data_IF_241190007022
#
_entry.id   IF_241190007022
#
_cell.length_a   1.000
_cell.length_b   1.000
_cell.length_c   1.000
_cell.angle_alpha   90.00
_cell.angle_beta   90.00
_cell.angle_gamma   90.00
#
_symmetry.space_group_name_H-M   'P 1'
#
loop_
_entity.id
_entity.type
_entity.pdbx_description
1 polymer ?
#
# COMPACT_ATOMS: atom_id res chain seq x y z
N UNK A 1 52.17 31.69 -25.95
CA UNK A 1 53.87 31.42 -27.09
C UNK A 1 54.37 30.64 -26.06
N UNK A 2 54.12 30.31 -24.35
CA UNK A 2 55.22 29.01 -24.15
C UNK A 2 54.58 27.60 -24.01
N UNK A 3 53.73 27.34 -24.90
CA UNK A 3 53.24 25.99 -24.92
C UNK A 3 53.97 25.48 -26.27
N UNK A 4 54.47 25.87 -27.26
CA UNK A 4 55.27 25.32 -28.41
C UNK A 4 56.57 25.11 -27.93
N UNK A 5 57.43 26.15 -27.12
CA UNK A 5 58.72 25.43 -26.74
C UNK A 5 59.33 24.18 -25.81
N UNK A 6 58.23 23.43 -25.20
CA UNK A 6 57.81 22.07 -24.53
C UNK A 6 58.18 21.02 -25.11
N UNK A 7 57.51 21.00 -26.62
CA UNK A 7 57.35 19.82 -27.67
C UNK A 7 58.78 19.88 -28.37
N UNK A 8 59.51 20.31 -28.85
CA UNK A 8 61.23 20.52 -29.13
C UNK A 8 61.85 19.88 -28.80
N UNK A 9 62.05 20.01 -27.31
CA UNK A 9 63.39 19.35 -25.95
C UNK A 9 62.94 17.71 -26.19
N UNK A 10 62.44 17.39 -26.62
CA UNK A 10 62.19 15.99 -26.86
C UNK A 10 62.55 14.80 -27.85
N UNK A 11 63.23 15.66 -28.53
CA UNK A 11 64.27 15.10 -29.99
C UNK A 11 65.58 15.06 -29.99
N UNK A 12 66.08 15.52 -29.12
CA UNK A 12 67.59 15.74 -29.22
C UNK A 12 68.09 14.12 -28.20
N UNK A 13 68.59 13.26 -29.43
CA UNK A 13 69.20 12.46 -28.51
C UNK A 13 70.36 12.60 -28.49
N UNK A 14 70.93 11.67 -27.04
CA UNK A 14 71.90 11.92 -26.06
C UNK A 14 73.32 12.47 -27.02
N UNK A 15 73.82 13.27 -26.26
CA UNK A 15 75.53 13.28 -26.92
C UNK A 15 76.16 12.51 -26.59
N UNK A 16 77.30 12.07 -27.74
CA UNK A 16 77.98 11.30 -27.34
C UNK A 16 78.69 11.54 -26.12
N UNK A 17 79.42 10.63 -25.35
CA UNK A 17 80.67 10.92 -23.98
C UNK A 17 81.98 11.24 -24.97
N UNK A 18 81.85 11.29 -26.25
CA UNK A 18 83.48 11.73 -26.75
C UNK A 18 83.60 12.89 -26.38
N UNK A 19 83.35 14.37 -26.17
CA UNK A 19 83.12 15.85 -26.36
C UNK A 19 83.62 16.24 -24.67
N UNK A 20 83.55 15.44 -24.20
CA UNK A 20 84.81 15.79 -23.08
C UNK A 20 85.88 15.22 -22.33
N UNK A 21 86.48 14.84 -23.42
CA UNK A 21 87.52 14.39 -23.19
C UNK A 21 88.74 15.32 -23.76
N UNK A 22 88.70 16.24 -24.51
CA UNK A 22 89.80 17.07 -25.41
C UNK A 22 90.13 18.23 -24.17
N UNK A 23 91.33 17.98 -23.37
CA UNK A 23 92.66 19.05 -23.27
C UNK A 23 92.54 20.29 -23.54
N UNK A 24 91.49 20.71 -22.33
CA UNK A 24 91.60 22.34 -22.20
C UNK A 24 91.90 23.06 -20.84
N UNK A 25 91.67 22.15 -20.09
CA UNK A 25 91.32 22.79 -18.88
C UNK A 25 92.40 21.79 -17.43
N UNK A 26 93.96 22.03 -17.86
CA UNK A 26 94.91 21.62 -17.26
C UNK A 26 95.44 22.36 -17.01
N UNK A 27 95.66 23.41 -15.90
CA UNK A 27 96.63 24.69 -15.67
C UNK A 27 95.61 25.35 -14.41
N UNK A 28 94.75 24.44 -13.33
CA UNK A 28 94.06 25.38 -12.17
C UNK A 28 93.57 24.50 -11.66
N UNK A 29 94.90 23.50 -11.08
CA UNK A 29 94.76 22.65 -10.13
C UNK A 29 94.21 23.62 -8.92
N UNK A 30 93.39 22.57 -7.95
CA UNK A 30 93.08 23.36 -6.73
C UNK A 30 91.56 23.61 -6.23
N UNK A 31 90.62 23.68 -6.82
CA UNK A 31 89.60 23.50 -6.13
C UNK A 31 88.45 22.99 -6.52
N UNK A 32 88.39 21.66 -6.19
CA UNK A 32 87.22 20.30 -6.06
C UNK A 32 86.56 20.83 -4.91
N UNK A 33 85.65 22.04 -5.25
CA UNK A 33 84.26 22.48 -4.45
C UNK A 33 83.77 20.86 -4.81
N UNK A 34 83.58 20.46 -3.94
CA UNK A 34 82.13 19.83 -3.42
C UNK A 34 81.02 20.38 -3.87
N UNK A 35 80.58 19.98 -4.56
CA UNK A 35 79.22 20.36 -4.92
C UNK A 35 78.46 19.25 -4.38
N UNK A 36 78.16 19.20 -2.81
CA UNK A 36 76.89 18.64 -2.06
C UNK A 36 75.52 18.65 -3.08
N UNK A 37 75.12 17.69 -3.08
CA UNK A 37 73.66 17.61 -3.69
C UNK A 37 72.97 19.20 -3.12
N UNK A 38 72.17 19.44 -3.88
CA UNK A 38 71.13 20.19 -3.13
C UNK A 38 70.48 19.83 -2.50
N UNK A 39 69.70 19.84 -1.45
CA UNK A 39 68.96 19.61 -0.52
C UNK A 39 67.63 19.93 -0.78
N UNK A 40 66.78 18.46 -0.75
CA UNK A 40 65.54 18.43 -1.35
C UNK A 40 64.76 18.37 0.39
N UNK A 41 63.39 18.70 0.18
CA UNK A 41 62.40 18.35 1.18
C UNK A 41 62.35 16.43 1.46
N UNK A 42 62.44 16.19 2.75
CA UNK A 42 62.12 15.23 3.09
C UNK A 42 60.65 15.41 3.60
N UNK A 43 60.06 13.63 3.82
CA UNK A 43 59.04 13.63 4.18
C UNK A 43 58.67 14.76 5.31
N UNK A 44 59.38 14.38 6.10
CA UNK A 44 59.32 15.00 8.00
C UNK A 44 59.21 16.70 7.46
N UNK A 45 59.57 17.53 6.39
CA UNK A 45 59.73 18.94 6.27
C UNK A 45 58.41 19.30 5.02
N UNK A 46 57.75 17.95 4.65
CA UNK A 46 56.26 18.13 4.17
C UNK A 46 55.33 18.26 4.90
N UNK A 47 54.86 16.94 5.88
CA UNK A 47 54.18 17.07 7.14
C UNK A 47 53.89 18.30 7.42
N UNK A 48 54.90 18.91 7.88
CA UNK A 48 54.72 20.34 8.55
C UNK A 48 53.52 21.29 7.59
N UNK A 49 53.36 21.38 6.74
CA UNK A 49 52.70 22.06 6.00
C UNK A 49 50.89 21.54 5.87
N UNK A 50 50.95 20.14 6.26
CA UNK A 50 50.33 19.71 5.57
C UNK A 50 48.96 19.78 6.67
N UNK A 51 49.13 20.09 7.80
CA UNK A 51 47.75 20.44 9.07
C UNK A 51 47.21 21.34 8.75
N UNK A 52 46.13 21.21 9.65
CA UNK A 52 44.76 22.72 9.41
C UNK A 52 45.37 23.79 9.59
N UNK A 53 46.65 23.78 10.66
CA UNK A 53 47.11 25.01 11.12
C UNK A 53 48.73 24.69 11.15
N UNK A 54 49.07 26.28 10.87
CA UNK A 54 50.75 26.26 10.24
C UNK A 54 51.63 25.59 12.13
N UNK A 55 50.77 26.69 13.16
CA UNK A 55 51.66 26.12 14.33
C UNK A 55 50.46 25.83 15.39
N UNK A 56 50.62 24.56 15.70
CA UNK A 56 49.82 23.71 16.72
C UNK A 56 49.84 24.54 18.17
N UNK A 57 48.35 25.16 18.59
CA UNK A 57 48.44 25.30 20.16
C UNK A 57 47.13 24.01 20.77
N UNK A 58 47.38 24.29 21.82
CA UNK A 58 46.37 23.13 22.96
C UNK A 58 45.02 23.30 22.68
N UNK A 59 45.03 24.46 21.49
CA UNK A 59 42.82 24.52 21.77
C UNK A 59 42.85 23.99 20.06
N UNK A 60 44.17 24.12 19.13
CA UNK A 60 43.88 24.11 17.52
C UNK A 60 43.99 22.68 17.29
N UNK A 61 44.60 22.24 18.02
CA UNK A 61 44.86 20.20 18.00
C UNK A 61 43.40 19.33 17.72
N UNK A 62 42.65 19.99 18.08
CA UNK A 62 41.58 19.38 17.80
C UNK A 62 41.26 19.80 16.04
N UNK A 63 41.33 20.42 15.21
CA UNK A 63 41.38 20.82 14.23
C UNK A 63 41.82 19.65 13.05
N UNK A 64 40.81 19.04 12.47
CA UNK A 64 41.64 17.98 11.22
C UNK A 64 41.27 19.02 10.05
N UNK A 65 42.44 18.78 9.29
CA UNK A 65 42.08 19.59 7.63
C UNK A 65 40.42 19.35 7.19
N UNK A 66 40.35 19.75 6.40
CA UNK A 66 39.14 20.01 5.54
C UNK A 66 38.80 18.75 4.80
N UNK A 67 38.24 18.09 4.11
CA UNK A 67 38.40 17.00 3.16
C UNK A 67 38.84 17.66 1.78
N UNK A 68 39.44 16.62 1.45
CA UNK A 68 39.59 17.19 -0.27
C UNK A 68 39.28 17.63 -1.51
N UNK A 69 37.98 17.21 -1.11
CA UNK A 69 36.11 17.55 -1.89
C UNK A 69 35.44 18.51 -1.01
N UNK A 70 35.96 19.22 -0.17
CA UNK A 70 35.18 19.92 0.87
C UNK A 70 34.00 20.14 1.08
N UNK A 71 33.21 19.01 0.96
CA UNK A 71 32.34 18.52 1.48
C UNK A 71 32.18 17.01 2.42
N UNK A 72 31.92 17.51 3.87
CA UNK A 72 31.57 16.99 4.84
C UNK A 72 30.55 15.90 4.35
N UNK A 73 30.98 14.48 5.17
CA UNK A 73 29.88 13.46 4.95
C UNK A 73 28.51 14.14 5.42
N UNK A 74 27.28 13.65 4.84
CA UNK A 74 26.41 14.54 4.70
C UNK A 74 26.07 13.43 6.51
N UNK A 75 25.23 13.94 7.25
CA UNK A 75 25.00 14.12 8.78
C UNK A 75 23.39 13.39 7.89
N UNK A 76 23.48 11.83 8.02
CA UNK A 76 22.20 10.75 7.78
C UNK A 76 21.14 11.27 8.48
N UNK A 77 20.31 12.89 8.81
CA UNK A 77 19.45 12.72 10.09
C UNK A 77 17.89 12.00 9.03
N UNK A 78 17.80 10.45 9.84
CA UNK A 78 16.65 10.05 9.36
C UNK A 78 15.63 10.30 9.92
N UNK A 79 14.65 11.34 9.20
CA UNK A 79 13.51 11.78 9.29
C UNK A 79 12.80 10.54 10.10
N UNK A 80 12.37 10.81 10.98
CA UNK A 80 11.26 9.53 11.71
C UNK A 80 10.01 9.96 10.97
N UNK A 81 9.88 8.67 10.42
CA UNK A 81 7.92 8.83 9.69
C UNK A 81 6.94 8.85 11.28
N UNK A 82 6.11 9.39 10.54
CA UNK A 82 4.67 9.72 11.45
C UNK A 82 4.09 8.25 11.98
N UNK A 83 3.69 8.02 12.84
CA UNK A 83 2.72 7.18 13.29
C UNK A 83 1.30 7.18 13.50
N UNK A 84 0.96 7.11 12.60
CA UNK A 84 -0.88 7.12 13.33
C UNK A 84 -1.46 6.47 13.58
N UNK A 85 -2.22 6.13 14.42
CA UNK A 85 -3.17 4.99 14.94
C UNK A 85 -4.99 5.17 14.29
N UNK A 86 -5.11 5.39 13.16
CA UNK A 86 -6.57 4.84 12.91
C UNK A 86 -7.18 3.97 13.95
N UNK A 87 -7.94 4.77 14.66
CA UNK A 87 -8.59 4.02 15.94
C UNK A 87 -10.11 3.26 15.27
N UNK A 88 -10.70 2.15 16.10
CA UNK A 88 -12.11 1.51 15.45
C UNK A 88 -13.24 2.77 15.64
N UNK A 89 -13.31 4.01 16.36
CA UNK A 89 -14.68 4.11 16.26
C UNK A 89 -14.50 5.26 14.91
N UNK A 90 -13.79 5.35 14.08
CA UNK A 90 -13.82 6.34 13.29
C UNK A 90 -15.03 5.97 12.00
N UNK A 91 -15.70 7.07 11.57
CA UNK A 91 -16.71 6.60 10.77
C UNK A 91 -16.21 6.08 9.33
N UNK A 92 -15.27 6.64 9.12
CA UNK A 92 -14.79 5.92 7.85
C UNK A 92 -14.15 4.13 8.12
N UNK A 93 -14.05 3.74 9.14
CA UNK A 93 -14.11 2.44 9.63
C UNK A 93 -15.22 1.14 8.85
N UNK A 94 -16.47 1.44 8.59
CA UNK A 94 -17.55 0.93 8.41
C UNK A 94 -17.53 -0.39 9.25
N UNK A 95 -17.55 0.06 10.46
CA UNK A 95 -17.41 -1.29 11.30
C UNK A 95 -16.26 -1.26 12.43
N UNK A 96 -15.52 -2.10 12.78
CA UNK A 96 -14.38 -1.93 13.60
C UNK A 96 -13.41 -2.68 12.89
N UNK A 97 -12.23 -1.56 12.42
CA UNK A 97 -11.13 -1.70 12.07
C UNK A 97 -10.12 -1.02 12.69
N UNK A 98 -9.25 -1.21 12.79
CA UNK A 98 -7.97 -0.56 13.13
C UNK A 98 -6.46 -0.21 12.46
N UNK A 99 -5.95 0.55 11.86
CA UNK A 99 -5.35 1.10 10.87
C UNK A 99 -3.67 1.57 11.39
N UNK A 100 -2.80 1.11 11.72
CA UNK A 100 -1.57 1.74 11.93
C UNK A 100 -0.69 2.47 10.78
N UNK A 101 -0.98 3.21 10.84
CA UNK A 101 -0.70 3.94 9.17
C UNK A 101 0.81 4.72 9.73
N UNK A 102 2.38 4.17 9.10
CA UNK A 102 3.26 4.53 8.74
C UNK A 102 3.17 6.06 7.05
N UNK A 103 3.28 7.00 7.98
CA UNK A 103 3.17 8.30 6.89
C UNK A 103 4.20 8.96 7.11
N UNK A 104 4.62 9.61 5.83
CA UNK A 104 6.10 10.39 4.81
C UNK A 104 5.03 11.44 4.23
N UNK A 105 4.94 12.64 5.66
CA UNK A 105 4.17 13.53 5.35
C UNK A 105 2.64 13.51 4.85
N UNK A 106 2.17 13.37 3.47
CA UNK A 106 0.61 12.98 3.28
C UNK A 106 0.92 11.67 2.90
N UNK A 107 1.67 10.91 1.84
CA UNK A 107 2.32 10.09 1.54
C UNK A 107 2.39 8.63 2.39
N UNK A 108 1.65 7.63 2.28
CA UNK A 108 1.07 6.73 3.08
C UNK A 108 2.56 5.66 2.69
N UNK A 109 3.46 5.01 4.02
CA UNK A 109 4.74 4.37 3.53
C UNK A 109 4.28 2.61 3.73
N UNK A 110 3.20 2.97 4.90
CA UNK A 110 3.00 1.56 5.41
C UNK A 110 1.55 1.24 5.66
N UNK A 111 0.97 0.81 5.61
CA UNK A 111 -0.55 0.27 6.65
C UNK A 111 -0.82 -0.93 7.09
N UNK A 112 -0.31 -1.03 8.55
CA UNK A 112 -0.62 -2.37 9.15
C UNK A 112 -2.26 -2.56 9.64
N UNK A 113 -3.44 -3.29 8.61
CA UNK A 113 -4.62 -3.89 9.39
C UNK A 113 -4.83 -4.59 10.26
N UNK A 114 -5.21 -3.85 11.54
CA UNK A 114 -5.10 -5.23 12.57
C UNK A 114 -6.88 -5.27 12.44
N UNK A 115 -7.25 -6.36 12.31
CA UNK A 115 -8.45 -7.10 12.50
C UNK A 115 -8.76 -8.52 12.90
N UNK A 116 -9.75 -8.49 13.24
CA UNK A 116 -10.45 -9.52 14.13
C UNK A 116 -10.90 -9.18 15.27
N UNK A 117 -11.15 -7.60 15.64
CA UNK A 117 -12.08 -6.97 16.53
C UNK A 117 -13.83 -7.58 16.74
N UNK A 118 -13.86 -8.47 15.83
CA UNK A 118 -15.30 -8.65 15.36
C UNK A 118 -15.11 -10.70 15.35
N UNK A 119 -13.99 -11.07 15.29
CA UNK A 119 -13.71 -12.68 15.81
C UNK A 119 -14.57 -13.20 16.27
N UNK A 120 -15.52 -13.76 16.16
CA UNK A 120 -16.63 -14.17 17.47
C UNK A 120 -16.68 -15.99 17.10
N UNK A 121 -15.42 -16.75 16.57
CA UNK A 121 -14.97 -18.08 16.84
C UNK A 121 -16.47 -18.82 16.19
N UNK A 122 -16.74 -18.36 15.13
CA UNK A 122 -18.24 -19.12 14.25
C UNK A 122 -17.93 -20.12 13.87
N UNK A 123 -16.21 -20.93 13.44
CA UNK A 123 -16.37 -21.60 12.81
C UNK A 123 -16.20 -22.95 14.31
N UNK A 124 -15.60 -22.68 14.67
CA UNK A 124 -15.59 -23.55 16.51
C UNK A 124 -16.96 -23.93 16.59
N UNK A 125 -17.82 -22.49 16.94
CA UNK A 125 -19.09 -22.69 16.96
C UNK A 125 -19.88 -24.34 15.79
N UNK A 126 -20.07 -23.89 15.01
CA UNK A 126 -20.36 -24.67 14.18
C UNK A 126 -19.80 -26.04 14.31
N UNK A 127 -18.84 -26.55 14.46
CA UNK A 127 -18.20 -28.22 15.17
C UNK A 127 -19.44 -28.67 16.05
N UNK A 128 -19.60 -27.53 16.95
CA UNK A 128 -20.86 -28.39 18.06
C UNK A 128 -21.71 -28.34 17.58
N UNK A 129 -22.74 -28.16 16.59
CA UNK A 129 -24.04 -27.89 16.16
C UNK A 129 -24.40 -29.04 14.93
N UNK A 130 -25.14 -28.79 14.37
CA UNK A 130 -26.00 -29.96 13.73
C UNK A 130 -25.70 -29.00 12.19
N UNK A 131 -26.27 -29.55 10.64
CA UNK A 131 -26.41 -28.92 9.88
C UNK A 131 -27.11 -27.54 9.72
N UNK A 132 -28.24 -28.23 10.30
CA UNK A 132 -29.35 -26.94 10.12
C UNK A 132 -29.38 -25.89 10.91
N UNK A 133 -29.08 -26.50 12.54
CA UNK A 133 -28.35 -25.60 13.44
C UNK A 133 -27.90 -24.43 13.24
N UNK A 134 -26.20 -24.99 12.23
CA UNK A 134 -25.52 -24.32 12.11
C UNK A 134 -25.69 -23.63 10.97
N UNK A 135 -26.77 -23.26 10.22
CA UNK A 135 -27.12 -22.32 8.50
C UNK A 135 -27.38 -20.81 9.46
N UNK A 136 -28.29 -20.37 10.52
CA UNK A 136 -28.41 -19.23 10.80
C UNK A 136 -26.31 -18.32 11.16
N UNK A 137 -25.61 -19.34 11.33
CA UNK A 137 -24.25 -18.35 11.41
C UNK A 137 -23.97 -18.33 9.87
N UNK A 138 -24.21 -18.47 9.11
CA UNK A 138 -23.68 -18.19 7.55
C UNK A 138 -24.50 -16.62 7.40
N UNK A 139 -25.85 -16.43 7.50
CA UNK A 139 -26.64 -15.27 7.17
C UNK A 139 -25.83 -13.87 7.98
N UNK A 140 -25.06 -14.32 9.17
CA UNK A 140 -24.40 -12.99 10.03
C UNK A 140 -22.67 -13.16 9.34
N UNK A 141 -22.38 -13.96 8.29
CA UNK A 141 -20.88 -13.69 8.19
C UNK A 141 -20.53 -12.16 7.15
N UNK A 142 -21.46 -12.76 6.34
CA UNK A 142 -21.90 -11.20 5.57
C UNK A 142 -23.44 -10.83 5.44
N UNK A 143 -23.44 -9.87 6.69
CA UNK A 143 -24.97 -9.28 6.81
C UNK A 143 -25.58 -8.68 5.82
N UNK A 144 -25.07 -8.34 4.75
CA UNK A 144 -25.78 -7.71 3.77
C UNK A 144 -26.00 -8.56 2.97
N UNK A 145 -25.27 -9.83 2.86
CA UNK A 145 -25.56 -10.82 1.02
C UNK A 145 -26.47 -12.32 2.18
N UNK A 146 -27.45 -12.05 3.12
CA UNK A 146 -27.86 -13.13 3.52
C UNK A 146 -27.66 -14.20 2.83
N UNK A 147 -28.89 -14.14 2.01
CA UNK A 147 -29.61 -15.38 1.11
C UNK A 147 -28.55 -15.94 -0.05
N UNK A 148 -27.48 -15.52 -0.15
CA UNK A 148 -26.60 -16.17 -1.38
C UNK A 148 -25.34 -16.94 -0.05
N UNK A 149 -25.18 -16.71 1.37
CA UNK A 149 -24.23 -17.34 2.41
C UNK A 149 -25.25 -18.50 2.37
N UNK A 150 -26.47 -18.48 2.31
CA UNK A 150 -27.52 -19.09 2.79
C UNK A 150 -27.68 -20.45 1.79
N UNK A 151 -27.41 -20.04 0.31
CA UNK A 151 -27.33 -20.71 -0.55
C UNK A 151 -26.11 -21.30 -0.88
N UNK A 152 -24.95 -20.36 -0.57
CA UNK A 152 -23.55 -20.90 -0.31
C UNK A 152 -23.50 -22.31 0.47
N UNK A 153 -24.08 -22.42 1.54
CA UNK A 153 -23.68 -23.26 2.40
C UNK A 153 -24.72 -24.36 1.75
N UNK A 154 -26.06 -24.36 1.65
CA UNK A 154 -27.04 -25.19 1.27
C UNK A 154 -26.26 -25.74 -0.04
N UNK A 155 -26.22 -25.28 -1.17
CA UNK A 155 -24.78 -26.09 -2.39
C UNK A 155 -23.97 -26.96 -1.90
N UNK A 156 -23.38 -26.26 -0.46
CA UNK A 156 -22.07 -27.58 -0.62
C UNK A 156 -22.81 -28.45 0.49
N UNK A 157 -23.64 -28.83 1.45
CA UNK A 157 -24.39 -29.55 1.67
C UNK A 157 -24.86 -30.50 0.80
N UNK A 158 -25.72 -29.94 -0.29
CA UNK A 158 -25.93 -30.87 -1.07
C UNK A 158 -26.02 -31.52 -1.88
N UNK A 159 -24.34 -30.80 -2.39
CA UNK A 159 -23.33 -31.78 -2.98
C UNK A 159 -22.46 -32.68 -2.14
N UNK A 160 -22.45 -32.35 -1.03
CA UNK A 160 -21.99 -33.51 -0.04
C UNK A 160 -23.04 -34.99 -0.40
N UNK A 161 -24.27 -34.15 -0.20
CA UNK A 161 -25.44 -35.29 0.10
C UNK A 161 -25.65 -35.94 -1.32
N UNK A 162 -25.43 -35.68 -2.28
CA UNK A 162 -25.38 -35.83 -3.73
C UNK A 162 -26.88 -35.77 -3.91
N UNK A 163 -27.70 -34.46 -3.63
CA UNK A 163 -29.06 -34.32 -3.91
C UNK A 163 -29.14 -33.52 -4.40
N UNK A 164 -30.14 -33.33 -5.87
CA UNK A 164 -30.41 -32.09 -6.08
C UNK A 164 -31.99 -31.53 -6.14
N UNK A 165 -32.14 -30.07 -5.71
CA UNK A 165 -33.20 -29.71 -5.47
C UNK A 165 -34.06 -29.51 -6.66
N UNK A 166 -35.60 -29.15 -6.18
CA UNK A 166 -36.10 -29.27 -7.47
C UNK A 166 -36.57 -28.14 -7.82
N UNK A 167 -36.66 -28.00 -9.08
CA UNK A 167 -36.23 -27.08 -10.34
C UNK A 167 -37.31 -25.65 -10.00
N UNK A 168 -38.31 -25.69 -9.02
CA UNK A 168 -38.75 -24.66 -8.50
C UNK A 168 -38.11 -24.07 -7.39
N UNK A 169 -37.70 -24.25 -6.37
CA UNK A 169 -36.50 -24.37 -5.98
C UNK A 169 -35.68 -23.48 -5.95
N UNK A 170 -35.01 -24.13 -7.13
CA UNK A 170 -33.63 -23.43 -7.95
C UNK A 170 -33.94 -22.12 -8.34
N UNK A 171 -35.08 -21.83 -9.00
CA UNK A 171 -35.41 -20.39 -9.62
C UNK A 171 -35.70 -18.88 -8.79
N UNK A 172 -36.65 -19.60 -7.41
CA UNK A 172 -36.45 -19.11 -6.74
C UNK A 172 -35.20 -18.85 -5.52
N UNK A 173 -34.09 -19.43 -5.45
CA UNK A 173 -32.99 -19.42 -5.22
C UNK A 173 -32.20 -18.02 -5.88
N UNK A 174 -32.25 -17.87 -7.23
CA UNK A 174 -31.61 -17.17 -8.22
C UNK A 174 -31.92 -15.81 -7.74
N UNK A 175 -33.58 -16.15 -8.01
CA UNK A 175 -34.75 -14.69 -7.90
C UNK A 175 -34.34 -14.18 -6.44
N UNK A 176 -34.05 -14.78 -5.47
CA UNK A 176 -33.30 -13.76 -4.69
C UNK A 176 -31.97 -13.91 -4.24
N UNK A 177 -31.42 -14.51 -4.85
CA UNK A 177 -29.43 -14.22 -5.44
C UNK A 177 -29.26 -12.89 -6.22
N UNK A 178 -30.56 -12.49 -6.74
CA UNK A 178 -30.22 -11.90 -7.33
C UNK A 178 -30.98 -10.31 -6.58
N UNK A 179 -31.60 -10.35 -6.13
CA UNK A 179 -32.05 -9.38 -5.64
C UNK A 179 -31.36 -9.02 -3.89
N UNK A 180 -30.99 -10.33 -3.28
CA UNK A 180 -29.57 -10.25 -2.88
C UNK A 180 -28.46 -9.34 -3.21
N UNK A 181 -28.26 -9.32 -4.13
CA UNK A 181 -26.56 -8.50 -5.34
C UNK A 181 -27.21 -7.59 -5.38
N UNK A 182 -28.55 -6.60 -5.78
CA UNK A 182 -29.12 -5.22 -5.21
C UNK A 182 -28.74 -4.50 -4.54
N UNK A 183 -29.49 -5.23 -3.60
CA UNK A 183 -29.39 -5.15 -1.94
C UNK A 183 -27.92 -4.87 -1.10
N UNK A 184 -26.70 -5.97 -2.23
CA UNK A 184 -25.39 -5.37 -1.48
C UNK A 184 -24.77 -4.29 -2.01
N UNK A 185 -24.83 -4.43 -3.97
CA UNK A 185 -24.48 -3.33 -4.08
C UNK A 185 -25.16 -1.42 -4.58
N UNK A 186 -26.48 -1.19 -3.44
CA UNK A 186 -26.95 -0.31 -3.36
C UNK A 186 -25.76 -0.13 -1.54
N UNK A 187 -25.55 -1.17 -0.88
CA UNK A 187 -24.80 -0.52 0.61
C UNK A 187 -23.42 -0.25 0.04
N UNK A 188 -22.91 -1.16 -0.56
CA UNK A 188 -21.63 -0.38 -1.21
C UNK A 188 -21.46 0.49 -1.54
N UNK A 189 -22.05 0.96 -2.95
CA UNK A 189 -22.18 2.01 -3.73
C UNK A 189 -22.28 3.46 -2.84
N UNK A 190 -23.50 2.97 -1.99
CA UNK A 190 -23.88 4.25 -1.06
C UNK A 190 -23.39 4.16 0.46
N UNK A 191 -22.20 3.77 0.68
CA UNK A 191 -21.88 3.71 1.78
C UNK A 191 -20.47 4.60 1.87
N UNK A 192 -20.06 3.57 0.47
CA UNK A 192 -18.75 4.40 -0.50
C UNK A 192 -18.84 6.01 -0.84
N UNK A 193 -20.11 6.09 -1.39
CA UNK A 193 -20.44 7.49 -1.86
C UNK A 193 -20.14 8.78 -0.51
N UNK A 194 -20.72 7.77 0.53
CA UNK A 194 -20.44 9.00 2.11
C UNK A 194 -19.32 9.05 2.63
N UNK A 195 -18.65 7.92 2.65
CA UNK A 195 -17.20 8.56 3.19
C UNK A 195 -16.46 9.36 2.26
N UNK A 196 -17.04 9.27 0.78
CA UNK A 196 -16.07 10.30 -0.25
C UNK A 196 -16.54 11.48 0.09
N UNK A 197 -18.08 11.47 1.03
CA UNK A 197 -18.60 12.72 1.05
C UNK A 197 -20.16 13.44 0.44
N UNK A 198 -20.73 12.29 -0.03
CA UNK A 198 -21.76 12.33 -1.17
C UNK A 198 -22.94 11.95 -0.03
N UNK A 199 -23.56 12.59 0.70
CA UNK A 199 -24.52 11.89 1.53
C UNK A 199 -26.27 11.97 1.18
N UNK A 200 -26.58 12.50 0.02
CA UNK A 200 -27.55 12.62 -0.54
C UNK A 200 -28.36 11.12 -1.35
N UNK A 201 -26.96 10.81 -1.46
CA UNK A 201 -27.81 9.15 -2.47
C UNK A 201 -27.98 7.92 -1.88
N UNK A 202 -27.16 8.27 -0.14
CA UNK A 202 -27.02 7.45 0.68
C UNK A 202 -28.61 6.90 1.16
N UNK A 203 -29.38 8.26 1.19
CA UNK A 203 -30.67 8.64 1.75
C UNK A 203 -31.52 8.30 0.97
N UNK A 204 -31.36 8.41 -0.63
CA UNK A 204 -32.53 7.67 -1.24
C UNK A 204 -32.65 6.13 -1.68
N UNK A 205 -31.44 5.89 -1.84
CA UNK A 205 -31.07 4.29 -2.22
C UNK A 205 -31.64 3.77 -1.22
N UNK A 206 -31.57 3.51 0.23
CA UNK A 206 -31.89 3.17 1.46
C UNK A 206 -33.24 3.23 1.87
N UNK A 207 -34.24 4.23 0.85
CA UNK A 207 -35.70 4.02 0.93
C UNK A 207 -36.12 3.03 -0.09
N UNK A 208 -35.35 2.53 -1.46
CA UNK A 208 -35.42 1.53 -1.98
C UNK A 208 -34.62 -0.17 -1.20
N UNK A 209 -33.95 -0.07 -0.77
CA UNK A 209 -33.31 -1.20 0.24
C UNK A 209 -34.30 -1.15 1.30
N UNK A 210 -35.04 -0.55 1.60
CA UNK A 210 -36.09 -0.33 3.02
C UNK A 210 -37.69 -1.34 1.93
N UNK A 211 -37.89 -1.24 0.88
CA UNK A 211 -38.85 -1.86 0.26
C UNK A 211 -38.54 -3.06 -0.47
N UNK A 212 -36.84 -3.59 -0.48
CA UNK A 212 -36.71 -4.87 -1.14
C UNK A 212 -36.72 -5.66 0.85
N UNK A 213 -36.70 -5.03 1.89
CA UNK A 213 -36.64 -5.43 3.24
C UNK A 213 -38.53 -6.02 3.55
N UNK A 214 -38.69 -5.08 2.88
CA UNK A 214 -40.36 -5.80 2.80
C UNK A 214 -40.84 -6.92 2.27
N UNK A 215 -39.83 -7.27 1.17
CA UNK A 215 -40.39 -8.35 0.88
C UNK A 215 -39.41 -9.68 1.48
N UNK A 216 -38.34 -9.61 1.73
CA UNK A 216 -37.90 -10.27 2.87
C UNK A 216 -38.73 -10.75 4.16
N UNK A 217 -39.51 -9.87 4.82
CA UNK A 217 -40.08 -10.07 5.51
C UNK A 217 -41.52 -10.62 5.15
N UNK A 218 -42.00 -10.11 4.39
CA UNK A 218 -43.00 -11.53 3.76
C UNK A 218 -42.95 -12.64 3.54
N UNK A 219 -41.68 -12.78 2.64
CA UNK A 219 -40.88 -14.70 2.49
C UNK A 219 -41.00 -15.53 3.71
N UNK A 220 -39.92 -14.78 4.95
CA UNK A 220 -39.47 -15.55 6.00
C UNK A 220 -39.95 -15.32 7.29
N UNK A 221 -40.18 -13.75 7.43
CA UNK A 221 -41.03 -12.99 8.94
C UNK A 221 -40.08 -12.39 9.30
N UNK A 222 -38.69 -12.31 8.69
CA UNK A 222 -37.73 -11.76 8.88
C UNK A 222 -37.36 -10.36 8.12
N UNK A 223 -37.09 -9.62 8.73
CA UNK A 223 -36.20 -8.53 7.61
C UNK A 223 -34.88 -8.92 7.47
N UNK A 224 -33.94 -9.15 7.92
CA UNK A 224 -32.47 -9.72 8.27
C UNK A 224 -32.16 -10.52 7.46
N UNK A 225 -32.05 -11.14 8.98
CA UNK A 225 -31.72 -12.61 8.62
C UNK A 225 -33.29 -13.62 8.51
N UNK A 226 -32.59 -14.29 7.38
CA UNK A 226 -34.22 -15.04 6.60
C UNK A 226 -34.26 -16.52 7.60
N UNK A 227 -32.89 -17.53 7.59
CA UNK A 227 -32.79 -18.90 7.51
C UNK A 227 -33.67 -19.05 6.22
N UNK A 228 -34.06 -18.65 5.64
CA UNK A 228 -34.84 -19.35 4.21
C UNK A 228 -35.00 -20.41 3.02
N UNK A 229 -33.43 -20.30 2.63
CA UNK A 229 -32.68 -20.77 1.98
C UNK A 229 -31.52 -22.14 2.85
N UNK A 230 -32.33 -23.41 2.47
CA UNK A 230 -32.24 -24.25 3.68
C UNK A 230 -31.47 -25.42 2.58
N UNK A 231 -30.40 -26.66 3.00
CA UNK A 231 -30.08 -27.90 2.31
C UNK A 231 -31.51 -28.80 1.96
N UNK A 232 -31.37 -28.60 0.66
CA UNK A 232 -32.53 -29.85 0.39
C UNK A 232 -33.83 -28.61 -0.68
N UNK A 233 -33.35 -27.11 -0.71
CA UNK A 233 -34.11 -26.36 -1.47
C UNK A 233 -34.61 -25.07 -0.16
N UNK A 234 -35.87 -24.62 0.08
CA UNK A 234 -36.47 -23.42 0.45
C UNK A 234 -37.13 -23.98 1.32
N UNK A 235 -37.35 -23.22 2.59
CA UNK A 235 -37.84 -23.63 3.39
C UNK A 235 -40.02 -23.21 3.50
N UNK A 236 -40.37 -22.43 2.94
CA UNK A 236 -41.59 -21.86 2.47
C UNK A 236 -41.84 -21.31 1.01
N UNK A 237 -42.79 -21.32 0.48
CA UNK A 237 -43.61 -20.51 -0.81
C UNK A 237 -44.53 -20.06 -0.47
N UNK A 238 -44.98 -19.13 -0.81
CA UNK A 238 -45.86 -18.27 -0.48
C UNK A 238 -46.21 -17.81 -1.65
N UNK A 239 -47.21 -17.96 -2.83
CA UNK A 239 -48.00 -18.22 -4.16
C UNK A 239 -48.06 -16.56 -4.54
N UNK A 240 -48.72 -15.79 -3.35
CA UNK A 240 -49.24 -14.60 -3.39
C UNK A 240 -47.94 -13.53 -3.50
N UNK A 241 -46.49 -14.12 -3.92
CA UNK A 241 -45.49 -13.15 -3.71
C UNK A 241 -45.25 -12.42 -4.91
N UNK A 242 -45.37 -13.75 -5.87
CA UNK A 242 -44.51 -13.28 -7.73
C UNK A 242 -45.29 -12.51 -7.85
N UNK A 243 -46.72 -12.11 -8.30
CA UNK A 243 -47.13 -10.93 -8.29
C UNK A 243 -47.13 -9.59 -8.03
N UNK A 244 -46.92 -9.36 -6.77
CA UNK A 244 -46.55 -8.25 -5.80
C UNK A 244 -45.07 -7.79 -6.61
N UNK A 245 -44.40 -8.98 -6.71
CA UNK A 245 -42.91 -8.05 -7.24
C UNK A 245 -42.62 -7.93 -8.51
N UNK A 246 -43.43 -8.40 -9.60
CA UNK A 246 -43.62 -7.76 -10.84
C UNK A 246 -44.87 -6.41 -11.29
N UNK A 247 -45.25 -6.28 -10.33
CA UNK A 247 -45.99 -4.90 -10.22
C UNK A 247 -45.14 -4.00 -9.53
N UNK A 248 -44.73 -4.23 -8.34
CA UNK A 248 -43.56 -3.18 -8.22
C UNK A 248 -41.98 -2.72 -8.86
N UNK A 249 -41.69 -3.85 -9.76
CA UNK A 249 -40.78 -3.55 -10.81
C UNK A 249 -41.38 -2.67 -12.24
N UNK A 250 -43.17 -3.03 -12.04
CA UNK A 250 -43.78 -2.00 -13.20
C UNK A 250 -43.98 -0.38 -13.17
N UNK A 251 -44.23 -0.25 -11.46
CA UNK A 251 -44.10 0.93 -11.15
C UNK A 251 -42.88 2.08 -10.96
N UNK A 252 -41.86 1.36 -10.74
CA UNK A 252 -40.73 2.00 -10.74
C UNK A 252 -39.98 2.15 -12.31
N UNK A 253 -40.74 2.08 -13.20
CA UNK A 253 -40.36 2.12 -14.64
C UNK A 253 -40.99 3.97 -14.55
N UNK A 254 -41.66 3.98 -14.57
CA UNK A 254 -42.43 5.39 -14.35
C UNK A 254 -41.24 6.18 -13.12
N UNK A 255 -40.79 5.68 -12.29
CA UNK A 255 -40.10 6.90 -11.44
C UNK A 255 -38.79 6.93 -11.92
N UNK A 256 -37.84 6.13 -12.82
CA UNK A 256 -36.82 6.41 -13.25
C UNK A 256 -36.66 7.55 -14.33
N UNK A 257 -37.79 7.58 -14.68
CA UNK A 257 -38.11 8.86 -15.41
C UNK A 257 -37.55 10.46 -14.51
N UNK A 258 -37.79 10.29 -13.14
CA UNK A 258 -37.35 11.16 -12.69
C UNK A 258 -35.69 11.47 -12.24
N UNK A 259 -35.37 10.16 -13.02
CA UNK A 259 -33.68 10.11 -12.23
C UNK A 259 -33.14 10.66 -13.82
N UNK A 260 -34.07 11.05 -15.08
CA UNK A 260 -33.52 11.80 -15.79
C UNK A 260 -33.22 13.54 -15.85
N UNK A 261 -33.98 13.56 -14.63
CA UNK A 261 -34.14 15.26 -14.60
C UNK A 261 -32.97 16.08 -13.70
N UNK A 262 -32.40 15.15 -13.09
CA UNK A 262 -30.76 15.42 -12.03
C UNK A 262 -29.28 15.56 -13.11
N UNK A 263 -29.47 15.37 -14.16
CA UNK A 263 -28.33 15.62 -15.13
C UNK A 263 -28.61 16.27 -15.93
N UNK A 264 -28.95 17.74 -15.41
CA UNK A 264 -28.48 18.95 -15.98
C UNK A 264 -27.64 19.79 -15.14
#
# INVERSE_FOLDING_TARGET
>A
MAAAMLRSLSKLKCPSTAILTTNVVKSSSSLLLNRQKQWQPDVEWTEQYAGAVMYPTAVTEKWNPPPWNDKDPPAEKTVSNLTINFGPQHPAAHGVLRLVLELSGESVKKCDPHIGLLHRGTEKLIEYKTYLQALPYFDRLDYVSMMCNEQAYSLAVEKLLNIQPPPRAQWIRVLFGELTRILNHIMAITTHALDIGAMTPFFWMFEEREKMFEFYERVSGARMHAAYVRPGGVHQVNVIFINMLFNHFHYHRISTAVFCYCSI
#
